data_IF_188692151232
#
_entry.id   IF_188692151232
#
_cell.length_a   1.000
_cell.length_b   1.000
_cell.length_c   1.000
_cell.angle_alpha   90.00
_cell.angle_beta   90.00
_cell.angle_gamma   90.00
#
_symmetry.space_group_name_H-M   'P 1'
#
loop_
_entity.id
_entity.type
_entity.pdbx_description
1 polymer ?
#
# COMPACT_ATOMS: atom_id res chain seq x y z
N UNK A 1 7.72 -78.64 -26.72
CA UNK A 1 7.11 -77.23 -26.07
C UNK A 1 7.75 -76.27 -27.44
N UNK A 2 7.05 -75.46 -28.25
CA UNK A 2 7.74 -74.54 -29.29
C UNK A 2 7.65 -73.42 -28.12
N UNK A 3 9.46 -72.83 -28.16
CA UNK A 3 9.95 -71.73 -27.58
C UNK A 3 9.18 -70.38 -28.03
N UNK A 4 8.46 -70.19 -26.96
CA UNK A 4 8.06 -68.14 -27.20
C UNK A 4 9.21 -67.43 -27.33
N UNK A 5 9.23 -67.12 -29.00
CA UNK A 5 10.10 -66.19 -29.33
C UNK A 5 9.86 -65.15 -28.55
N UNK A 6 11.34 -64.34 -27.85
CA UNK A 6 11.19 -63.21 -27.26
C UNK A 6 11.54 -62.01 -28.38
N UNK A 7 10.35 -61.50 -28.53
CA UNK A 7 10.62 -60.40 -29.39
C UNK A 7 11.37 -59.10 -28.68
N UNK A 8 12.51 -58.92 -28.99
CA UNK A 8 13.36 -58.16 -28.54
C UNK A 8 13.22 -56.53 -29.25
N UNK A 9 13.48 -55.63 -28.87
CA UNK A 9 13.85 -53.95 -29.19
C UNK A 9 14.67 -54.02 -30.28
N UNK A 10 14.35 -53.63 -31.44
CA UNK A 10 15.68 -53.27 -32.04
C UNK A 10 16.47 -52.31 -31.96
N UNK A 11 17.71 -52.52 -32.06
CA UNK A 11 18.36 -51.23 -31.86
C UNK A 11 18.13 -49.53 -32.64
N UNK A 12 18.11 -48.61 -31.78
CA UNK A 12 17.97 -47.25 -32.49
C UNK A 12 19.36 -46.61 -33.02
N UNK A 13 20.39 -46.78 -32.31
CA UNK A 13 21.67 -46.60 -32.82
C UNK A 13 22.32 -47.21 -34.16
N UNK A 14 22.52 -46.96 -35.53
CA UNK A 14 23.24 -47.55 -36.49
C UNK A 14 24.35 -48.50 -35.78
N UNK A 15 25.51 -48.22 -34.93
CA UNK A 15 26.53 -48.38 -34.76
C UNK A 15 26.28 -49.65 -34.34
N UNK A 16 25.29 -49.73 -33.21
CA UNK A 16 24.83 -50.80 -32.17
C UNK A 16 24.36 -51.72 -32.98
N UNK A 17 23.55 -51.61 -33.99
CA UNK A 17 22.94 -52.50 -35.31
C UNK A 17 24.13 -53.28 -35.96
N UNK A 18 24.87 -52.90 -36.17
CA UNK A 18 25.92 -53.53 -37.20
C UNK A 18 26.95 -54.14 -36.21
N UNK A 19 27.41 -53.64 -34.50
CA UNK A 19 28.07 -54.63 -34.06
C UNK A 19 27.21 -55.61 -33.83
N UNK A 20 25.86 -55.86 -33.41
CA UNK A 20 24.95 -56.79 -33.15
C UNK A 20 25.06 -57.70 -34.09
N UNK A 21 24.82 -57.32 -35.40
CA UNK A 21 24.63 -58.17 -36.67
C UNK A 21 25.90 -58.66 -36.68
N UNK A 22 27.69 -58.54 -36.30
CA UNK A 22 28.63 -59.11 -36.70
C UNK A 22 28.18 -60.05 -35.13
N UNK A 23 27.92 -60.40 -34.54
CA UNK A 23 27.69 -61.13 -33.33
C UNK A 23 26.98 -61.91 -33.99
N UNK A 24 25.57 -61.70 -34.40
CA UNK A 24 24.75 -62.76 -34.92
C UNK A 24 25.08 -63.68 -36.23
N UNK A 25 25.76 -63.31 -36.70
CA UNK A 25 26.73 -63.73 -37.52
C UNK A 25 27.43 -64.80 -38.09
N UNK A 26 28.47 -64.19 -37.23
CA UNK A 26 29.34 -65.30 -35.93
C UNK A 26 29.13 -66.48 -35.66
N UNK A 27 27.64 -65.89 -34.73
CA UNK A 27 27.30 -67.39 -33.99
C UNK A 27 26.67 -68.49 -35.11
N UNK A 28 26.04 -67.55 -35.57
CA UNK A 28 25.13 -68.47 -36.76
C UNK A 28 26.04 -68.94 -38.09
N UNK A 29 27.17 -68.53 -37.93
CA UNK A 29 28.02 -69.26 -39.23
C UNK A 29 29.55 -70.11 -38.35
N UNK A 30 29.43 -70.15 -36.97
CA UNK A 30 30.73 -70.59 -35.92
C UNK A 30 32.04 -69.44 -37.10
N UNK A 31 32.24 -68.79 -37.43
CA UNK A 31 33.14 -67.90 -38.30
C UNK A 31 33.55 -66.88 -38.10
N UNK A 32 34.41 -65.62 -38.54
CA UNK A 32 34.83 -64.75 -37.67
C UNK A 32 34.04 -63.53 -39.08
N UNK A 33 33.02 -62.36 -38.43
CA UNK A 33 32.82 -61.37 -39.16
C UNK A 33 33.32 -59.94 -38.87
N UNK A 34 34.05 -59.12 -39.74
CA UNK A 34 34.70 -57.77 -39.47
C UNK A 34 34.18 -56.93 -40.13
N UNK A 35 33.59 -55.87 -39.30
CA UNK A 35 33.30 -54.34 -39.74
C UNK A 35 34.32 -53.58 -41.06
N UNK A 36 33.55 -53.41 -42.34
CA UNK A 36 33.88 -53.06 -43.55
C UNK A 36 34.30 -51.63 -43.49
N UNK A 37 35.36 -51.08 -43.11
CA UNK A 37 36.06 -49.25 -42.75
C UNK A 37 35.32 -48.84 -41.63
N UNK A 38 36.37 -47.01 -41.37
CA UNK A 38 35.60 -46.64 -40.52
C UNK A 38 35.18 -45.13 -41.01
N UNK A 39 34.69 -43.97 -40.22
CA UNK A 39 34.32 -42.68 -41.08
C UNK A 39 35.25 -41.99 -41.52
N UNK A 40 34.95 -41.92 -43.08
CA UNK A 40 35.52 -40.97 -43.86
C UNK A 40 36.01 -42.17 -45.27
N UNK A 41 36.16 -43.30 -45.19
CA UNK A 41 36.80 -44.33 -46.25
C UNK A 41 34.93 -44.54 -46.92
N UNK A 42 35.07 -44.50 -48.54
CA UNK A 42 34.58 -44.93 -49.17
C UNK A 42 34.03 -46.69 -48.88
N UNK A 43 33.15 -46.97 -48.27
CA UNK A 43 32.61 -48.27 -47.92
C UNK A 43 31.48 -48.87 -49.00
N UNK A 44 31.76 -48.43 -50.34
CA UNK A 44 30.37 -48.88 -51.49
C UNK A 44 29.42 -49.85 -50.76
N UNK A 45 28.58 -49.58 -50.13
CA UNK A 45 27.28 -50.24 -49.80
C UNK A 45 27.78 -51.38 -48.95
N UNK A 46 29.21 -51.87 -48.30
CA UNK A 46 29.79 -53.05 -47.58
C UNK A 46 29.59 -52.37 -46.02
N UNK A 47 28.89 -53.14 -44.95
CA UNK A 47 29.20 -52.60 -43.39
C UNK A 47 29.95 -53.29 -42.94
N UNK A 48 29.97 -54.89 -43.22
CA UNK A 48 30.54 -56.05 -42.54
C UNK A 48 30.72 -56.89 -43.88
N UNK A 49 32.55 -57.54 -43.40
CA UNK A 49 32.47 -58.79 -44.25
C UNK A 49 33.03 -59.99 -43.41
N UNK A 50 32.89 -60.88 -44.27
CA UNK A 50 32.99 -62.47 -43.15
C UNK A 50 32.98 -63.10 -44.74
N UNK A 51 33.65 -64.64 -44.56
CA UNK A 51 33.41 -65.91 -44.92
C UNK A 51 32.97 -67.28 -44.95
N UNK A 52 32.05 -67.85 -45.82
CA UNK A 52 31.47 -68.53 -44.88
C UNK A 52 31.97 -70.11 -46.26
N UNK A 53 32.75 -70.88 -45.63
CA UNK A 53 33.41 -72.36 -46.34
C UNK A 53 33.69 -71.65 -47.71
N UNK A 54 34.32 -70.50 -47.87
CA UNK A 54 35.51 -69.99 -49.28
C UNK A 54 34.45 -68.94 -49.68
N UNK A 55 33.06 -68.89 -49.17
CA UNK A 55 32.16 -67.95 -50.02
C UNK A 55 32.12 -66.40 -49.41
N UNK A 56 32.68 -65.76 -49.42
CA UNK A 56 32.75 -64.43 -49.44
C UNK A 56 31.18 -63.65 -49.60
N UNK A 57 31.22 -63.45 -47.90
CA UNK A 57 29.93 -62.63 -47.50
C UNK A 57 30.15 -61.44 -47.24
N UNK A 58 28.66 -60.47 -47.72
CA UNK A 58 29.41 -58.90 -48.06
C UNK A 58 27.42 -58.73 -46.66
N UNK A 59 27.22 -57.70 -46.04
CA UNK A 59 26.52 -57.69 -45.24
C UNK A 59 26.42 -55.99 -45.28
N UNK A 60 25.23 -55.37 -45.64
CA UNK A 60 24.54 -53.99 -45.49
C UNK A 60 23.59 -53.88 -44.20
N UNK A 61 23.97 -52.94 -43.31
CA UNK A 61 22.82 -52.82 -42.36
C UNK A 61 22.53 -51.64 -42.45
N UNK A 62 20.86 -51.63 -42.54
CA UNK A 62 20.21 -50.45 -42.19
C UNK A 62 19.15 -50.40 -40.58
N UNK A 63 19.52 -48.94 -40.10
CA UNK A 63 18.78 -49.36 -38.99
C UNK A 63 17.91 -47.87 -38.88
N UNK A 64 16.29 -48.39 -39.23
CA UNK A 64 15.57 -47.14 -39.43
C UNK A 64 15.58 -46.85 -37.91
N UNK A 65 14.99 -45.52 -37.55
CA UNK A 65 13.94 -44.44 -36.15
C UNK A 65 12.78 -45.25 -36.41
N UNK A 66 12.22 -45.33 -35.00
CA UNK A 66 10.87 -46.56 -35.06
C UNK A 66 9.91 -45.02 -34.86
N UNK A 67 10.98 -44.10 -34.51
CA UNK A 67 9.89 -42.51 -34.40
C UNK A 67 9.61 -41.97 -35.90
N UNK A 68 9.97 -42.28 -36.93
CA UNK A 68 9.80 -42.08 -38.30
C UNK A 68 9.59 -42.75 -39.04
N UNK A 69 8.49 -42.53 -40.16
CA UNK A 69 7.88 -43.45 -40.53
C UNK A 69 8.55 -43.68 -41.86
N UNK A 70 9.67 -43.84 -42.38
CA UNK A 70 10.57 -44.17 -43.44
C UNK A 70 10.96 -45.53 -43.54
N UNK A 71 10.51 -46.33 -44.69
CA UNK A 71 10.38 -47.59 -45.17
C UNK A 71 11.30 -48.03 -46.29
N UNK A 72 11.78 -49.01 -45.98
CA UNK A 72 12.69 -50.15 -47.04
C UNK A 72 12.10 -50.03 -48.33
N UNK A 73 12.03 -49.73 -49.69
CA UNK A 73 11.51 -49.31 -50.84
C UNK A 73 12.32 -50.35 -51.72
N UNK A 74 11.87 -50.93 -53.09
CA UNK A 74 12.03 -51.75 -53.69
C UNK A 74 13.33 -51.08 -54.14
N UNK A 75 13.45 -49.84 -54.72
CA UNK A 75 14.64 -48.60 -55.15
C UNK A 75 15.85 -48.77 -54.29
N UNK A 76 15.15 -48.53 -53.11
CA UNK A 76 16.55 -48.90 -52.46
C UNK A 76 17.66 -49.71 -51.95
N UNK A 77 17.09 -51.30 -52.64
CA UNK A 77 17.40 -52.57 -52.55
C UNK A 77 18.22 -52.93 -53.67
N UNK A 78 17.32 -52.13 -54.86
CA UNK A 78 18.34 -51.95 -56.00
C UNK A 78 19.42 -51.25 -56.13
N UNK A 79 19.23 -50.24 -55.26
CA UNK A 79 20.66 -49.30 -55.00
C UNK A 79 21.97 -49.54 -53.92
N UNK A 80 21.13 -50.72 -53.28
CA UNK A 80 22.11 -51.37 -52.53
C UNK A 80 23.00 -52.59 -53.02
N UNK A 81 22.29 -53.15 -54.40
CA UNK A 81 22.88 -53.97 -54.82
C UNK A 81 23.66 -53.69 -56.06
N UNK A 82 23.28 -52.38 -56.89
CA UNK A 82 23.81 -51.60 -57.48
C UNK A 82 25.54 -51.61 -56.98
N UNK A 83 25.27 -50.85 -55.73
CA UNK A 83 26.75 -50.44 -55.27
C UNK A 83 27.34 -51.63 -55.47
N UNK A 84 27.03 -52.71 -54.60
CA UNK A 84 27.70 -53.82 -54.70
C UNK A 84 28.25 -54.64 -56.25
N UNK A 85 27.59 -54.49 -56.88
CA UNK A 85 27.65 -55.13 -58.10
C UNK A 85 28.62 -54.12 -58.84
N UNK A 86 28.76 -52.65 -58.91
CA UNK A 86 29.45 -51.98 -60.04
C UNK A 86 30.75 -51.22 -59.11
N UNK A 87 30.63 -51.49 -57.86
CA UNK A 87 31.57 -50.58 -57.45
C UNK A 87 32.28 -51.19 -55.90
N UNK A 88 32.00 -52.32 -55.29
CA UNK A 88 32.73 -53.17 -54.67
C UNK A 88 34.14 -53.41 -55.15
N UNK A 89 35.12 -53.14 -54.95
CA UNK A 89 36.44 -53.67 -55.42
C UNK A 89 36.84 -55.25 -55.46
N UNK A 90 36.21 -56.16 -54.11
CA UNK A 90 36.42 -57.30 -54.47
C UNK A 90 35.04 -58.61 -54.96
N UNK A 91 35.24 -60.00 -55.60
CA UNK A 91 34.06 -60.51 -55.28
C UNK A 91 33.19 -60.69 -54.32
N UNK A 92 31.81 -60.80 -54.61
CA UNK A 92 30.82 -61.25 -53.64
C UNK A 92 29.96 -62.24 -54.02
N UNK A 93 30.15 -63.32 -53.02
CA UNK A 93 28.82 -64.67 -53.37
C UNK A 93 28.18 -64.38 -53.01
N UNK A 94 27.74 -63.88 -51.96
CA UNK A 94 26.43 -63.83 -50.94
C UNK A 94 26.26 -62.44 -50.54
N UNK A 95 24.98 -61.78 -51.10
CA UNK A 95 24.94 -60.88 -50.06
C UNK A 95 23.57 -60.31 -49.27
N UNK A 96 23.89 -59.56 -47.92
CA UNK A 96 23.10 -59.74 -47.28
C UNK A 96 22.69 -58.17 -46.73
N UNK A 97 20.72 -57.95 -47.05
CA UNK A 97 20.69 -56.73 -46.61
C UNK A 97 19.78 -56.81 -45.22
N UNK A 98 20.37 -56.24 -44.92
CA UNK A 98 19.80 -56.51 -42.97
C UNK A 98 19.25 -55.18 -42.32
N UNK A 99 17.62 -55.00 -41.91
CA UNK A 99 16.96 -53.84 -41.44
C UNK A 99 16.62 -54.37 -40.39
N UNK A 100 16.06 -53.13 -39.31
CA UNK A 100 15.38 -53.18 -38.08
C UNK A 100 14.15 -52.56 -38.92
N UNK A 101 13.74 -52.75 -39.46
CA UNK A 101 12.15 -52.73 -39.27
C UNK A 101 11.43 -54.10 -39.84
N UNK A 102 9.91 -54.60 -39.61
CA UNK A 102 9.67 -55.84 -39.96
C UNK A 102 9.60 -56.20 -41.12
N UNK A 103 9.73 -57.99 -41.31
CA UNK A 103 9.55 -58.85 -42.64
C UNK A 103 8.42 -58.01 -43.78
N UNK A 104 8.80 -57.95 -44.34
CA UNK A 104 7.72 -57.22 -46.06
C UNK A 104 7.92 -57.86 -47.03
N UNK A 105 6.42 -59.01 -47.32
CA UNK A 105 6.60 -60.15 -48.08
C UNK A 105 6.96 -59.47 -49.73
N UNK A 106 6.32 -58.60 -49.64
CA UNK A 106 6.79 -57.39 -51.47
C UNK A 106 8.00 -57.40 -51.56
N UNK A 107 8.65 -57.34 -50.80
CA UNK A 107 9.79 -56.92 -50.95
C UNK A 107 11.25 -58.54 -50.73
N UNK A 108 10.75 -59.39 -49.78
CA UNK A 108 10.87 -60.46 -50.16
C UNK A 108 10.72 -61.33 -51.66
N UNK A 109 9.52 -61.52 -52.02
CA UNK A 109 9.34 -61.69 -53.51
C UNK A 109 9.84 -61.01 -54.39
N UNK A 110 10.35 -59.64 -54.42
CA UNK A 110 11.17 -59.40 -55.14
C UNK A 110 12.42 -59.23 -55.14
N UNK A 111 13.32 -59.47 -54.48
CA UNK A 111 14.47 -60.05 -53.71
C UNK A 111 14.65 -61.75 -54.66
N UNK A 112 13.30 -62.16 -54.28
CA UNK A 112 13.51 -63.88 -54.94
C UNK A 112 13.33 -63.65 -56.48
N UNK A 113 12.72 -62.91 -57.28
CA UNK A 113 12.73 -62.43 -58.73
C UNK A 113 13.39 -61.72 -59.11
N UNK A 114 14.41 -60.85 -58.20
CA UNK A 114 15.94 -60.55 -58.87
C UNK A 114 17.04 -61.63 -58.68
N UNK A 115 16.84 -62.17 -57.85
CA UNK A 115 17.93 -63.72 -57.44
C UNK A 115 17.95 -64.40 -58.89
N UNK A 116 16.54 -64.96 -59.21
CA UNK A 116 16.16 -65.79 -60.52
C UNK A 116 16.36 -64.87 -61.99
N UNK A 117 17.12 -63.70 -61.71
CA UNK A 117 17.45 -63.48 -63.30
C UNK A 117 18.93 -63.20 -63.18
N UNK A 118 19.96 -63.27 -62.28
CA UNK A 118 20.89 -62.96 -62.30
C UNK A 118 22.17 -63.52 -62.30
N UNK A 119 23.27 -63.62 -62.89
CA UNK A 119 24.20 -64.72 -63.51
C UNK A 119 25.30 -65.24 -62.37
N UNK A 120 26.02 -66.62 -62.63
CA UNK A 120 26.92 -66.78 -61.78
C UNK A 120 27.59 -66.00 -61.36
N UNK A 121 28.02 -64.58 -62.11
CA UNK A 121 28.96 -63.66 -61.79
C UNK A 121 28.32 -62.30 -60.60
N UNK A 122 27.10 -62.45 -60.13
CA UNK A 122 26.39 -61.62 -59.19
C UNK A 122 26.45 -62.48 -58.03
N UNK A 123 26.34 -61.84 -57.15
CA UNK A 123 26.44 -62.13 -55.88
C UNK A 123 24.75 -62.84 -55.67
N UNK A 124 24.66 -63.62 -54.90
CA UNK A 124 23.08 -64.04 -54.42
C UNK A 124 22.54 -62.74 -53.22
N UNK A 125 21.40 -62.23 -53.81
CA UNK A 125 21.21 -61.62 -51.84
C UNK A 125 20.13 -61.82 -51.40
N UNK A 126 20.32 -61.72 -49.98
CA UNK A 126 19.31 -61.96 -48.94
C UNK A 126 18.63 -60.73 -48.59
N UNK A 127 18.01 -61.18 -47.63
CA UNK A 127 16.84 -59.61 -47.48
C UNK A 127 16.30 -60.22 -46.25
N UNK A 128 16.63 -59.96 -44.40
CA UNK A 128 16.02 -59.77 -44.02
C UNK A 128 15.65 -58.77 -42.57
N UNK A 129 14.50 -58.88 -42.22
CA UNK A 129 13.84 -57.56 -41.31
C UNK A 129 13.92 -58.43 -40.44
N UNK A 130 13.65 -56.91 -39.25
CA UNK A 130 13.82 -57.48 -37.65
C UNK A 130 13.37 -58.69 -37.07
N UNK A 131 12.20 -59.42 -37.88
CA UNK A 131 11.84 -60.22 -37.55
C UNK A 131 12.62 -61.81 -37.63
N UNK A 132 13.45 -61.97 -38.86
CA UNK A 132 14.07 -63.13 -39.05
C UNK A 132 15.52 -62.90 -38.27
N UNK A 133 16.04 -61.52 -37.80
CA UNK A 133 16.85 -61.04 -37.17
C UNK A 133 16.95 -61.32 -35.65
N UNK A 134 15.29 -61.39 -35.22
CA UNK A 134 15.08 -61.59 -33.93
C UNK A 134 15.31 -63.06 -33.45
N UNK A 135 14.80 -63.61 -34.62
CA UNK A 135 14.83 -65.07 -34.40
C UNK A 135 15.95 -65.66 -33.61
N UNK A 136 17.08 -64.89 -35.30
CA UNK A 136 18.70 -65.29 -34.69
C UNK A 136 19.26 -64.78 -33.48
N UNK A 137 19.19 -63.64 -33.03
CA UNK A 137 19.20 -63.86 -31.63
C UNK A 137 18.06 -64.24 -30.61
N UNK A 138 17.65 -64.75 -30.93
CA UNK A 138 16.74 -65.80 -29.49
C UNK A 138 17.52 -67.15 -29.73
N UNK A 139 18.55 -67.22 -30.64
CA UNK A 139 19.50 -68.32 -30.77
C UNK A 139 20.91 -68.58 -30.28
N UNK A 140 20.96 -67.21 -29.96
CA UNK A 140 22.85 -66.64 -29.54
C UNK A 140 22.45 -65.96 -28.16
N UNK A 141 22.93 -66.70 -27.27
CA UNK A 141 22.91 -65.47 -25.76
C UNK A 141 24.13 -64.35 -26.11
N UNK A 142 24.75 -64.89 -26.88
CA UNK A 142 25.62 -63.45 -26.83
C UNK A 142 24.88 -62.32 -27.66
N UNK A 143 24.33 -62.31 -28.92
CA UNK A 143 23.55 -61.39 -28.96
C UNK A 143 22.95 -61.30 -28.25
N UNK A 144 21.88 -61.53 -27.22
CA UNK A 144 21.24 -61.02 -26.15
C UNK A 144 21.42 -60.50 -25.42
N UNK A 145 22.75 -60.73 -24.64
CA UNK A 145 23.80 -59.80 -23.23
C UNK A 145 23.97 -58.50 -24.25
N UNK A 146 24.35 -58.64 -25.59
CA UNK A 146 24.46 -57.02 -26.27
C UNK A 146 23.49 -56.33 -26.59
N UNK A 147 22.46 -56.71 -26.65
CA UNK A 147 21.20 -55.93 -26.76
C UNK A 147 20.60 -55.65 -24.97
N UNK A 148 20.87 -56.23 -24.11
CA UNK A 148 20.19 -55.76 -22.93
C UNK A 148 21.52 -54.74 -22.52
N UNK A 149 22.58 -54.75 -22.82
CA UNK A 149 23.41 -53.76 -22.42
C UNK A 149 23.41 -51.94 -22.53
N UNK A 150 22.93 -52.17 -23.53
CA UNK A 150 22.60 -50.76 -24.34
C UNK A 150 21.51 -49.80 -24.00
N UNK A 151 20.48 -50.71 -23.66
CA UNK A 151 19.61 -49.99 -22.52
C UNK A 151 19.81 -49.03 -21.52
N UNK A 152 20.73 -49.73 -20.46
CA UNK A 152 20.89 -49.15 -18.85
C UNK A 152 21.44 -47.65 -18.96
N UNK A 153 22.37 -47.14 -19.90
CA UNK A 153 23.20 -46.23 -19.68
C UNK A 153 22.64 -44.48 -19.82
N UNK A 154 21.22 -44.94 -20.21
CA UNK A 154 20.64 -43.40 -20.11
C UNK A 154 19.72 -42.58 -19.44
N UNK A 155 19.29 -43.23 -18.45
CA UNK A 155 18.43 -43.00 -17.18
C UNK A 155 18.93 -42.25 -16.48
N UNK A 156 20.32 -41.87 -16.13
CA UNK A 156 20.14 -41.24 -14.73
C UNK A 156 21.08 -40.42 -14.42
N UNK A 157 21.51 -39.73 -15.29
CA UNK A 157 22.03 -38.08 -14.98
C UNK A 157 20.98 -36.94 -15.09
N UNK A 158 20.11 -37.29 -16.07
CA UNK A 158 19.33 -36.28 -16.14
C UNK A 158 18.21 -35.48 -14.77
N UNK A 159 18.28 -36.46 -14.03
CA UNK A 159 16.77 -36.34 -12.89
C UNK A 159 17.93 -35.49 -11.69
N UNK A 160 19.32 -35.97 -11.10
CA UNK A 160 19.78 -35.30 -10.08
C UNK A 160 20.26 -33.72 -10.62
N UNK A 161 20.51 -33.18 -11.50
CA UNK A 161 20.72 -32.00 -12.31
C UNK A 161 19.19 -31.73 -12.08
N UNK A 162 18.18 -31.63 -12.24
CA UNK A 162 16.83 -31.22 -11.92
C UNK A 162 16.18 -31.17 -10.83
N UNK A 163 16.93 -31.69 -9.82
CA UNK A 163 16.77 -31.84 -8.03
C UNK A 163 17.46 -30.37 -7.58
N UNK A 164 18.77 -30.68 -7.95
CA UNK A 164 19.76 -29.48 -7.52
C UNK A 164 19.00 -28.18 -8.01
N UNK A 165 19.19 -28.27 -9.30
CA UNK A 165 18.00 -26.86 -9.72
C UNK A 165 16.80 -26.28 -9.28
N UNK A 166 16.02 -27.02 -8.36
CA UNK A 166 14.68 -26.82 -7.56
C UNK A 166 15.15 -26.60 -6.42
N UNK A 167 15.97 -27.09 -5.91
CA UNK A 167 16.48 -27.02 -4.07
C UNK A 167 17.11 -25.11 -4.60
N UNK A 168 17.95 -24.73 -5.82
CA UNK A 168 18.52 -23.25 -6.10
C UNK A 168 17.15 -22.42 -5.49
N UNK A 169 16.28 -22.72 -6.78
CA UNK A 169 15.06 -22.13 -6.96
C UNK A 169 14.19 -21.88 -5.87
N UNK A 170 14.02 -22.86 -4.90
CA UNK A 170 13.43 -22.59 -3.33
C UNK A 170 14.08 -21.71 -2.63
N UNK A 171 15.25 -22.11 -2.60
CA UNK A 171 16.07 -21.14 -1.75
C UNK A 171 16.31 -19.26 -2.66
N UNK A 172 16.30 -19.05 -3.69
CA UNK A 172 15.83 -17.84 -3.86
C UNK A 172 14.73 -17.40 -3.71
N UNK A 173 13.77 -17.91 -4.07
CA UNK A 173 12.08 -17.73 -3.64
C UNK A 173 12.14 -17.47 -2.08
N UNK A 174 12.52 -17.99 -0.91
CA UNK A 174 12.58 -18.01 0.01
C UNK A 174 12.92 -16.97 0.51
N UNK A 175 14.17 -16.78 -0.37
CA UNK A 175 15.23 -15.37 0.42
C UNK A 175 14.57 -14.00 0.06
N UNK A 176 13.87 -13.81 -1.27
CA UNK A 176 12.91 -12.73 -1.78
C UNK A 176 11.66 -12.92 -1.05
N UNK A 177 11.22 -13.48 -0.43
CA UNK A 177 9.83 -13.51 0.02
C UNK A 177 10.42 -12.97 1.88
N UNK A 178 11.58 -13.48 2.20
CA UNK A 178 12.07 -12.82 2.87
C UNK A 178 12.80 -11.60 3.21
N UNK A 179 13.00 -11.09 2.51
CA UNK A 179 13.62 -9.54 2.18
C UNK A 179 12.28 -9.07 2.07
N UNK A 180 11.48 -8.71 1.26
CA UNK A 180 10.45 -8.23 0.87
C UNK A 180 9.30 -8.23 2.01
N UNK A 181 9.60 -9.43 3.15
CA UNK A 181 8.55 -9.51 3.94
C UNK A 181 9.54 -8.50 5.57
N UNK A 182 10.90 -8.27 5.43
CA UNK A 182 11.57 -7.40 6.31
C UNK A 182 11.60 -6.12 5.91
N UNK A 183 11.57 -5.74 4.78
CA UNK A 183 11.54 -4.46 4.32
C UNK A 183 9.77 -3.84 4.22
N UNK A 184 9.14 -4.78 4.06
CA UNK A 184 7.58 -4.38 4.70
C UNK A 184 7.70 -3.96 5.48
N UNK A 185 7.92 -4.87 6.98
CA UNK A 185 8.04 -4.49 8.18
C UNK A 185 8.52 -3.50 8.40
N UNK A 186 10.14 -3.61 7.87
CA UNK A 186 10.10 -1.70 8.24
C UNK A 186 9.71 -0.58 8.28
N UNK A 187 9.46 -0.72 6.62
CA UNK A 187 8.46 0.23 6.38
C UNK A 187 7.06 0.41 7.21
N UNK A 188 6.19 -0.53 7.66
CA UNK A 188 5.89 -0.31 8.72
C UNK A 188 5.95 -0.01 9.82
N UNK A 189 6.80 -0.07 10.66
CA UNK A 189 7.70 0.40 12.10
C UNK A 189 8.35 1.86 11.96
N UNK A 190 8.83 2.32 10.49
CA UNK A 190 8.64 3.36 10.59
C UNK A 190 7.34 4.49 10.39
N UNK A 191 6.37 3.84 9.74
CA UNK A 191 4.94 4.61 9.22
C UNK A 191 4.20 5.30 10.61
N UNK A 192 4.60 3.69 11.49
CA UNK A 192 4.27 3.64 12.80
C UNK A 192 4.99 4.51 14.00
N UNK A 193 5.95 5.15 13.94
CA UNK A 193 6.88 5.78 14.39
C UNK A 193 6.74 7.20 14.09
N UNK A 194 6.31 7.30 12.81
CA UNK A 194 6.07 8.47 11.80
C UNK A 194 4.49 9.24 12.63
N UNK A 195 3.11 8.54 12.55
CA UNK A 195 2.14 8.60 12.88
C UNK A 195 2.24 9.03 14.65
N UNK A 196 2.71 8.17 15.61
CA UNK A 196 3.14 8.46 17.28
C UNK A 196 3.79 9.86 17.24
N UNK A 197 4.88 10.54 16.01
CA UNK A 197 5.26 11.61 16.38
C UNK A 197 4.60 12.57 16.22
N UNK A 198 3.24 12.49 14.78
CA UNK A 198 2.17 13.26 14.83
C UNK A 198 0.92 13.20 15.48
N UNK A 199 0.73 12.32 16.30
CA UNK A 199 -0.06 11.78 17.41
C UNK A 199 -0.28 12.70 18.77
N UNK A 200 1.28 12.86 19.04
CA UNK A 200 2.36 13.51 20.03
C UNK A 200 2.15 15.29 20.02
N UNK A 201 2.88 15.40 18.64
CA UNK A 201 2.74 16.82 18.39
C UNK A 201 1.47 17.27 18.38
N UNK A 202 0.22 16.45 18.29
CA UNK A 202 -0.98 16.74 17.74
C UNK A 202 -1.68 17.02 19.33
N UNK A 203 -1.80 15.97 20.45
CA UNK A 203 -2.51 15.83 21.51
C UNK A 203 -1.64 17.26 22.09
N UNK A 204 -0.19 17.56 22.32
CA UNK A 204 0.30 18.84 22.13
C UNK A 204 -0.04 20.07 22.36
N UNK A 205 -0.81 20.06 20.81
CA UNK A 205 -1.18 20.98 20.40
C UNK A 205 -3.16 21.65 21.02
N UNK A 206 -3.41 20.65 21.33
CA UNK A 206 -4.50 20.48 21.72
C UNK A 206 -4.78 20.60 22.97
N UNK A 207 -3.80 20.15 23.78
CA UNK A 207 -3.83 20.37 25.27
C UNK A 207 -3.41 21.93 25.34
N UNK A 208 -2.56 22.83 24.13
CA UNK A 208 -2.68 24.19 24.37
C UNK A 208 -3.66 25.10 24.40
N UNK A 209 -4.47 24.04 23.25
CA UNK A 209 -5.89 25.01 22.93
C UNK A 209 -6.41 24.50 24.16
N UNK A 210 -6.62 23.65 25.17
CA UNK A 210 -7.37 23.51 25.88
C UNK A 210 -6.87 24.94 27.27
N UNK A 211 -5.73 24.86 27.12
CA UNK A 211 -5.26 26.29 27.86
C UNK A 211 -5.48 27.20 27.91
N UNK A 212 -5.77 27.46 26.55
CA UNK A 212 -6.23 28.78 26.08
C UNK A 212 -7.64 29.02 26.14
N UNK A 213 -9.02 28.11 25.68
CA UNK A 213 -9.95 28.27 26.69
C UNK A 213 -9.87 28.25 28.15
N UNK A 214 -9.50 27.36 28.73
CA UNK A 214 -9.36 27.74 29.82
C UNK A 214 -8.96 28.85 30.50
N UNK A 215 -7.67 29.54 30.35
CA UNK A 215 -7.51 31.21 30.48
C UNK A 215 -8.75 31.88 30.06
N UNK A 216 -8.96 31.83 28.55
CA UNK A 216 -10.31 32.96 28.20
C UNK A 216 -11.42 32.85 29.34
N UNK A 217 -11.90 32.02 30.14
CA UNK A 217 -12.97 31.72 30.83
C UNK A 217 -12.55 32.19 32.07
N UNK A 218 -11.41 31.58 32.65
CA UNK A 218 -11.00 32.04 33.51
C UNK A 218 -10.81 33.51 33.88
N UNK A 219 -10.09 34.51 32.94
CA UNK A 219 -10.25 36.03 32.59
C UNK A 219 -11.67 36.37 32.62
N UNK A 220 -12.58 36.13 31.83
CA UNK A 220 -14.06 36.50 31.67
C UNK A 220 -14.76 36.08 33.16
N UNK A 221 -14.21 35.02 33.69
CA UNK A 221 -15.12 35.18 35.24
C UNK A 221 -14.65 36.08 36.03
N UNK A 222 -13.63 36.45 35.56
CA UNK A 222 -12.68 37.46 37.26
C UNK A 222 -13.01 38.78 36.57
N UNK A 223 -13.81 38.94 35.47
CA UNK A 223 -14.21 40.69 34.94
C UNK A 223 -15.94 40.53 34.81
N UNK A 224 -16.19 41.62 35.29
CA UNK A 224 -17.76 42.14 34.24
C UNK A 224 -17.97 42.13 33.11
N UNK A 225 -16.85 42.95 32.08
CA UNK A 225 -17.00 42.64 30.86
C UNK A 225 -15.88 43.08 30.96
N UNK A 226 -15.09 42.46 29.32
CA UNK A 226 -14.17 42.36 28.79
C UNK A 226 -13.91 43.61 27.59
N UNK A 227 -13.32 44.53 27.61
CA UNK A 227 -13.02 45.11 26.26
C UNK A 227 -12.36 44.01 25.21
N UNK A 228 -12.71 45.21 24.00
CA UNK A 228 -12.09 44.14 22.83
C UNK A 228 -10.85 44.00 22.84
N UNK A 229 -9.95 44.69 23.38
CA UNK A 229 -8.48 44.78 23.21
C UNK A 229 -7.75 43.56 24.01
N UNK A 230 -8.80 42.99 25.31
CA UNK A 230 -9.04 42.42 26.14
C UNK A 230 -9.55 40.72 25.92
N UNK A 231 -10.22 40.88 24.94
CA UNK A 231 -10.81 39.43 24.16
C UNK A 231 -10.02 39.30 22.95
N UNK A 232 -9.14 40.17 22.68
CA UNK A 232 -8.44 39.50 21.09
C UNK A 232 -7.19 39.32 22.12
N UNK A 233 -6.77 39.67 22.65
CA UNK A 233 -5.25 39.48 23.22
C UNK A 233 -5.35 38.11 24.38
N UNK A 234 -6.43 38.01 25.23
CA UNK A 234 -6.47 36.91 26.12
C UNK A 234 -7.52 35.77 25.24
N UNK A 235 -7.78 35.95 24.37
CA UNK A 235 -8.86 34.92 23.91
C UNK A 235 -8.55 34.32 23.03
N UNK A 236 -9.08 35.08 21.65
CA UNK A 236 -8.90 35.08 20.05
C UNK A 236 -7.28 34.98 19.81
N UNK A 237 -6.14 35.68 20.12
CA UNK A 237 -5.23 35.76 19.74
C UNK A 237 -4.30 34.00 20.23
N UNK A 238 -4.73 33.95 21.42
CA UNK A 238 -3.97 32.60 22.16
C UNK A 238 -4.67 31.40 21.46
N UNK A 239 -5.76 31.45 21.15
CA UNK A 239 -7.14 30.30 21.06
C UNK A 239 -6.76 30.35 18.92
N UNK A 240 -6.49 30.91 18.50
CA UNK A 240 -6.27 31.04 16.67
C UNK A 240 -4.66 30.54 16.56
N UNK A 241 -3.85 31.06 17.43
CA UNK A 241 -2.37 30.38 17.13
C UNK A 241 -2.03 28.86 17.63
N UNK A 242 -3.04 28.35 18.43
CA UNK A 242 -3.07 27.17 18.36
C UNK A 242 -4.06 26.17 17.70
N UNK A 243 -5.01 26.89 16.49
CA UNK A 243 -5.40 26.29 15.83
C UNK A 243 -4.99 26.42 14.26
N UNK A 244 -4.27 27.80 14.70
CA UNK A 244 -3.67 27.45 12.81
C UNK A 244 -2.12 26.54 13.03
N UNK A 245 -1.44 26.61 14.36
CA UNK A 245 -0.59 25.52 14.96
C UNK A 245 -0.78 23.94 14.22
N UNK A 246 -2.63 23.54 14.82
CA UNK A 246 -2.93 22.39 14.53
C UNK A 246 -2.86 22.02 12.69
N UNK A 247 -3.37 22.73 11.60
CA UNK A 247 -3.67 23.42 10.76
C UNK A 247 -1.85 22.63 9.57
N UNK A 248 -1.25 23.45 10.38
CA UNK A 248 0.47 23.41 10.18
C UNK A 248 0.81 21.72 10.24
N UNK A 249 0.64 21.80 11.60
CA UNK A 249 0.98 20.22 11.98
C UNK A 249 0.16 19.25 11.01
N UNK A 250 -1.05 18.88 10.79
CA UNK A 250 -1.66 18.36 9.71
C UNK A 250 -0.94 18.12 8.19
N UNK A 251 -0.89 19.62 7.41
CA UNK A 251 0.12 19.50 6.45
C UNK A 251 1.66 19.04 6.24
N UNK A 252 1.92 19.40 7.37
CA UNK A 252 3.19 18.81 7.91
C UNK A 252 3.65 17.80 7.59
N UNK A 253 2.44 16.50 8.14
CA UNK A 253 2.46 15.24 8.17
C UNK A 253 1.82 14.75 6.79
N UNK A 254 1.07 15.48 6.05
CA UNK A 254 0.10 14.59 5.05
C UNK A 254 0.86 13.41 4.18
N UNK A 255 2.20 13.54 3.61
CA UNK A 255 2.50 12.79 3.09
C UNK A 255 2.92 11.62 3.69
N UNK A 256 2.96 11.37 4.81
CA UNK A 256 3.74 10.45 5.95
C UNK A 256 2.91 9.21 6.47
N UNK A 257 1.53 9.62 7.24
CA UNK A 257 1.07 9.78 8.06
C UNK A 257 -0.21 8.38 7.82
N UNK A 258 -0.57 7.37 8.21
CA UNK A 258 -1.45 6.33 7.93
C UNK A 258 -2.75 7.32 7.13
N UNK A 259 -2.96 7.28 6.28
CA UNK A 259 -4.39 8.11 5.69
C UNK A 259 -5.52 7.57 6.78
N UNK A 260 -6.16 6.38 7.67
CA UNK A 260 -7.18 6.27 8.27
C UNK A 260 -6.84 7.06 9.69
N UNK A 261 -5.85 7.48 10.15
CA UNK A 261 -5.31 8.38 11.33
C UNK A 261 -5.55 9.69 11.23
N UNK A 262 -5.00 10.00 9.45
CA UNK A 262 -4.79 11.47 9.06
C UNK A 262 -6.58 11.71 8.95
N UNK A 263 -7.34 11.20 8.32
CA UNK A 263 -9.00 11.86 8.59
C UNK A 263 -8.84 11.78 9.56
N UNK A 264 -8.81 10.91 10.67
CA UNK A 264 -9.99 11.15 11.81
C UNK A 264 -9.30 12.43 12.61
N UNK A 265 -7.95 12.57 12.59
CA UNK A 265 -7.30 13.79 13.08
C UNK A 265 -8.13 14.99 12.34
N UNK A 266 -8.13 14.67 11.37
CA UNK A 266 -8.71 16.26 10.25
C UNK A 266 -9.93 16.92 11.02
N UNK A 267 -10.59 15.57 11.03
CA UNK A 267 -12.36 15.73 11.14
C UNK A 267 -12.42 16.36 12.61
N UNK A 268 -11.44 15.84 13.55
CA UNK A 268 -10.88 16.43 14.74
C UNK A 268 -10.81 18.00 14.97
N UNK A 269 -9.94 17.99 13.69
CA UNK A 269 -9.46 19.65 13.84
C UNK A 269 -10.49 20.10 13.57
N UNK A 270 -11.30 20.21 12.35
CA UNK A 270 -11.90 21.10 11.68
C UNK A 270 -13.05 21.19 12.55
N UNK A 271 -13.57 20.32 13.81
CA UNK A 271 -14.31 20.61 14.63
C UNK A 271 -14.00 21.54 15.62
N UNK A 272 -12.69 21.78 15.92
CA UNK A 272 -11.89 22.50 16.71
C UNK A 272 -11.91 24.09 15.95
N UNK A 273 -11.43 23.92 14.81
CA UNK A 273 -11.37 25.12 14.12
C UNK A 273 -12.66 26.35 14.61
N UNK A 274 -13.74 25.34 14.64
CA UNK A 274 -15.12 26.00 14.48
C UNK A 274 -15.49 26.82 15.84
N UNK A 275 -14.81 26.08 17.27
CA UNK A 275 -15.03 26.75 18.07
C UNK A 275 -14.66 28.04 18.89
N UNK A 276 -14.05 28.55 17.98
CA UNK A 276 -13.42 29.98 18.50
C UNK A 276 -14.80 31.21 17.48
N UNK A 277 -15.43 30.65 16.13
CA UNK A 277 -16.60 31.57 15.85
C UNK A 277 -17.03 32.22 17.31
N UNK A 278 -17.55 32.34 18.30
CA UNK A 278 -18.23 32.65 18.93
C UNK A 278 -17.65 33.66 19.78
N UNK A 279 -16.19 33.35 19.89
CA UNK A 279 -15.48 34.27 20.65
C UNK A 279 -15.25 35.58 20.10
N UNK A 280 -14.47 35.12 18.99
CA UNK A 280 -14.67 36.30 18.06
C UNK A 280 -15.22 37.40 17.34
N UNK A 281 -17.07 36.75 17.44
CA UNK A 281 -18.25 37.83 17.40
C UNK A 281 -18.31 38.47 18.46
N UNK A 282 -18.13 38.03 19.98
CA UNK A 282 -17.90 38.47 21.04
C UNK A 282 -17.17 39.84 20.74
N UNK A 283 -15.89 39.66 20.82
CA UNK A 283 -15.24 40.64 20.35
C UNK A 283 -14.96 41.65 19.21
N UNK A 284 -15.66 41.38 18.02
CA UNK A 284 -16.70 42.06 17.20
C UNK A 284 -17.75 43.19 17.48
N UNK A 285 -18.72 42.04 18.09
CA UNK A 285 -19.39 43.54 19.15
C UNK A 285 -19.27 44.24 20.34
N UNK A 286 -17.70 43.99 20.46
CA UNK A 286 -17.53 44.70 22.11
C UNK A 286 -17.19 46.07 21.12
N UNK A 287 -16.22 45.52 20.25
CA UNK A 287 -15.20 46.82 19.11
C UNK A 287 -16.67 47.93 18.66
N UNK A 288 -17.73 47.34 18.08
CA UNK A 288 -18.80 47.76 17.58
C UNK A 288 -19.36 48.87 19.07
N UNK A 289 -19.09 48.21 20.21
CA UNK A 289 -20.32 49.11 21.14
C UNK A 289 -19.02 49.88 21.89
N UNK A 290 -17.79 49.87 21.63
CA UNK A 290 -16.73 51.15 21.83
C UNK A 290 -16.50 51.84 21.11
N UNK A 291 -16.78 51.78 19.60
CA UNK A 291 -16.66 52.52 18.45
C UNK A 291 -18.15 53.55 18.94
N UNK A 292 -19.23 53.28 18.91
CA UNK A 292 -20.54 53.73 19.02
C UNK A 292 -20.36 54.79 20.25
N UNK A 293 -20.04 54.50 21.23
CA UNK A 293 -19.88 55.00 22.29
C UNK A 293 -19.37 56.43 22.16
N UNK A 294 -18.14 56.31 21.79
CA UNK A 294 -17.04 57.54 21.16
C UNK A 294 -17.90 58.29 20.03
N UNK A 295 -18.78 58.03 19.28
CA UNK A 295 -19.68 58.52 17.89
C UNK A 295 -20.84 59.19 18.54
N UNK A 296 -21.25 58.01 19.81
CA UNK A 296 -22.42 59.26 20.10
C UNK A 296 -21.98 60.40 20.83
N UNK A 297 -20.69 60.25 21.70
CA UNK A 297 -20.04 61.37 22.55
C UNK A 297 -19.65 62.63 21.89
N UNK A 298 -18.91 62.40 20.12
CA UNK A 298 -18.90 63.64 19.38
C UNK A 298 -20.32 64.10 18.52
N UNK A 299 -20.96 63.30 18.41
CA UNK A 299 -22.55 63.74 18.34
C UNK A 299 -23.18 64.62 19.48
N UNK A 300 -22.99 64.25 20.63
CA UNK A 300 -24.06 65.48 21.53
C UNK A 300 -22.74 66.83 21.76
N UNK A 301 -21.33 66.62 21.35
CA UNK A 301 -20.36 67.63 21.66
C UNK A 301 -21.32 68.17 20.31
N UNK A 302 -21.21 68.19 18.80
CA UNK A 302 -21.87 69.05 18.21
C UNK A 302 -23.09 69.23 18.11
N UNK A 303 -24.08 68.78 18.82
CA UNK A 303 -25.44 69.06 19.17
C UNK A 303 -25.71 70.12 19.98
N UNK A 304 -24.67 71.01 21.03
CA UNK A 304 -24.35 71.51 21.74
C UNK A 304 -25.76 70.84 23.30
N UNK A 305 -25.24 69.34 23.25
CA UNK A 305 -25.59 69.30 24.51
C UNK A 305 -27.36 68.14 24.24
N UNK A 306 -28.00 68.74 23.43
CA UNK A 306 -29.52 67.63 22.59
C UNK A 306 -28.65 66.48 22.69
N UNK A 307 -29.82 66.09 23.57
CA UNK A 307 -29.90 64.28 23.41
C UNK A 307 -29.70 63.53 22.39
N UNK A 308 -28.55 62.82 21.99
CA UNK A 308 -28.29 61.64 21.00
C UNK A 308 -29.43 60.50 21.56
N UNK A 309 -29.13 59.72 19.95
CA UNK A 309 -29.96 58.58 20.12
C UNK A 309 -29.18 57.60 21.18
N UNK A 310 -29.22 57.62 22.91
CA UNK A 310 -28.66 56.73 24.01
C UNK A 310 -29.71 55.01 23.52
N UNK A 311 -30.68 55.49 22.87
CA UNK A 311 -31.20 54.22 22.44
C UNK A 311 -30.71 52.99 21.55
N UNK A 312 -29.84 53.79 20.85
CA UNK A 312 -28.12 53.15 20.06
C UNK A 312 -27.92 52.25 20.88
N UNK A 313 -26.95 52.89 21.39
CA UNK A 313 -25.80 52.81 22.61
C UNK A 313 -26.29 51.78 23.77
N UNK A 314 -27.81 51.88 24.48
CA UNK A 314 -28.38 50.79 24.63
C UNK A 314 -28.45 49.34 24.19
N UNK A 315 -29.01 49.73 22.68
CA UNK A 315 -29.12 48.37 22.30
C UNK A 315 -27.42 47.54 21.64
N UNK A 316 -26.49 48.50 21.54
CA UNK A 316 -25.39 48.00 21.24
C UNK A 316 -24.76 47.45 22.40
N UNK A 317 -24.76 48.11 24.11
CA UNK A 317 -24.70 47.57 25.00
C UNK A 317 -25.03 45.86 25.28
N UNK A 318 -26.13 45.85 25.32
CA UNK A 318 -26.99 44.65 25.18
C UNK A 318 -26.41 43.71 24.76
N UNK A 319 -26.21 43.75 23.12
CA UNK A 319 -26.00 43.32 21.89
C UNK A 319 -24.42 42.45 22.70
N UNK A 320 -23.37 43.60 22.50
CA UNK A 320 -21.92 43.35 23.06
C UNK A 320 -21.67 42.35 24.26
N UNK A 321 -22.85 42.26 25.53
CA UNK A 321 -23.02 41.63 26.59
C UNK A 321 -23.67 40.60 26.38
N UNK A 322 -24.58 40.42 25.91
CA UNK A 322 -25.26 38.75 25.21
C UNK A 322 -24.13 37.93 24.68
N UNK A 323 -23.56 38.51 23.24
CA UNK A 323 -22.59 37.63 23.18
C UNK A 323 -21.35 37.38 23.64
N UNK A 324 -20.78 38.24 24.77
CA UNK A 324 -19.64 37.48 25.52
C UNK A 324 -20.41 36.77 26.76
N UNK A 325 -21.51 36.19 26.88
CA UNK A 325 -22.21 35.93 28.04
C UNK A 325 -22.28 34.86 27.25
N UNK A 326 -22.82 34.45 26.15
CA UNK A 326 -22.85 33.70 25.00
C UNK A 326 -21.91 33.02 24.72
N UNK A 327 -20.37 33.63 24.51
CA UNK A 327 -19.57 33.08 24.31
C UNK A 327 -19.11 32.24 25.44
N UNK A 328 -18.87 33.10 26.84
CA UNK A 328 -18.39 32.57 27.57
C UNK A 328 -18.93 31.36 28.22
N UNK A 329 -20.47 31.01 28.14
CA UNK A 329 -21.22 29.78 28.36
C UNK A 329 -20.51 28.76 27.18
N UNK A 330 -20.80 29.22 26.31
CA UNK A 330 -20.59 28.14 25.26
C UNK A 330 -18.82 27.56 25.26
N UNK A 331 -17.97 28.46 25.89
CA UNK A 331 -16.65 27.68 25.66
C UNK A 331 -16.50 27.39 27.04
N UNK A 332 -17.31 27.36 28.37
CA UNK A 332 -16.92 26.65 29.51
C UNK A 332 -17.90 25.41 29.59
N UNK A 333 -19.07 25.06 28.83
CA UNK A 333 -19.74 24.29 29.06
C UNK A 333 -19.86 23.15 27.59
N UNK A 334 -19.42 23.79 26.78
CA UNK A 334 -18.98 23.02 25.47
C UNK A 334 -17.38 22.71 24.80
N UNK A 335 -16.97 24.07 25.12
CA UNK A 335 -15.76 24.01 24.02
C UNK A 335 -14.67 23.58 24.67
N UNK A 336 -14.73 23.18 26.13
CA UNK A 336 -13.48 22.96 26.81
C UNK A 336 -13.80 21.29 26.93
N UNK A 337 -14.90 21.15 27.23
CA UNK A 337 -15.27 19.29 27.15
C UNK A 337 -15.00 18.54 25.73
N UNK A 338 -15.41 19.82 24.66
CA UNK A 338 -14.87 19.19 23.39
C UNK A 338 -13.75 18.80 23.15
N UNK A 339 -12.74 19.68 23.60
CA UNK A 339 -11.50 19.70 23.43
C UNK A 339 -10.75 18.67 24.23
N UNK A 340 -11.41 18.28 25.91
CA UNK A 340 -11.36 17.22 26.18
C UNK A 340 -11.97 15.92 25.35
N UNK A 341 -12.79 15.65 25.14
CA UNK A 341 -13.25 14.49 24.38
C UNK A 341 -12.60 14.89 22.52
N UNK A 342 -12.06 15.52 22.41
CA UNK A 342 -11.17 15.37 21.21
C UNK A 342 -9.60 14.83 21.50
N UNK A 343 -8.89 15.30 22.32
CA UNK A 343 -7.70 14.83 22.85
C UNK A 343 -7.73 13.36 23.14
N UNK A 344 -8.98 12.78 24.17
CA UNK A 344 -9.42 11.43 24.39
C UNK A 344 -9.33 10.75 23.09
N UNK A 345 -10.36 10.76 21.87
CA UNK A 345 -10.39 10.40 20.66
C UNK A 345 -8.42 10.27 20.24
N UNK A 346 -7.76 11.86 19.92
CA UNK A 346 -6.51 11.09 19.48
C UNK A 346 -5.49 10.27 20.27
N UNK A 347 -5.75 10.73 21.68
CA UNK A 347 -5.33 9.53 22.37
C UNK A 347 -5.53 8.07 21.99
N UNK A 348 -6.98 7.84 22.06
CA UNK A 348 -7.41 6.11 21.59
C UNK A 348 -6.63 6.38 20.16
N UNK A 349 -6.23 6.59 19.58
CA UNK A 349 -5.67 6.48 17.94
C UNK A 349 -4.37 5.86 18.87
N UNK A 350 -3.53 6.64 19.34
CA UNK A 350 -2.55 6.25 19.64
C UNK A 350 -2.13 5.26 20.42
N UNK A 351 -3.24 4.63 21.22
CA UNK A 351 -3.17 3.69 21.72
C UNK A 351 -3.47 1.77 21.07
N UNK A 352 -4.08 2.33 19.54
CA UNK A 352 -5.10 1.73 18.84
C UNK A 352 -3.31 1.26 17.91
N UNK A 353 -2.44 2.23 17.72
CA UNK A 353 -1.57 2.03 17.21
C UNK A 353 -0.23 1.22 17.89
N UNK A 354 -0.56 1.14 19.42
CA UNK A 354 0.48 0.45 19.86
C UNK A 354 -0.01 -0.78 20.33
N UNK A 355 -1.11 -1.18 20.43
CA UNK A 355 -2.52 -1.86 20.14
C UNK A 355 -2.18 -1.89 22.29
N UNK A 356 -2.38 -1.09 22.70
CA UNK A 356 -2.99 -0.82 23.90
C UNK A 356 -4.15 -1.15 24.56
N UNK A 357 -4.46 -1.40 25.48
CA UNK A 357 -6.30 -1.72 25.83
C UNK A 357 -6.23 -0.28 25.66
N UNK A 358 -7.46 0.13 25.73
CA UNK A 358 -8.32 1.41 25.40
C UNK A 358 -8.91 1.40 27.24
N UNK A 359 -8.85 2.49 28.12
CA UNK A 359 -9.09 2.78 29.57
C UNK A 359 -10.47 3.19 29.20
N UNK A 360 -11.38 2.59 30.30
CA UNK A 360 -12.84 2.58 30.36
C UNK A 360 -13.11 4.34 30.34
N UNK A 361 -12.44 4.73 31.30
CA UNK A 361 -12.27 6.39 31.58
C UNK A 361 -12.42 7.15 30.16
N UNK A 362 -11.30 6.85 29.46
CA UNK A 362 -11.19 6.90 28.15
C UNK A 362 -12.04 7.28 27.37
N UNK A 363 -13.03 6.03 27.40
CA UNK A 363 -14.36 5.28 26.21
C UNK A 363 -14.96 6.58 26.51
N UNK A 364 -15.69 6.54 28.07
CA UNK A 364 -16.25 7.21 28.56
C UNK A 364 -16.43 8.78 27.95
N UNK A 365 -14.94 9.50 27.72
CA UNK A 365 -14.61 10.67 27.27
C UNK A 365 -14.78 10.40 25.83
N UNK A 366 -14.50 9.63 24.70
CA UNK A 366 -14.66 9.60 23.49
C UNK A 366 -16.21 9.47 23.16
N UNK A 367 -17.36 9.01 23.79
CA UNK A 367 -18.68 8.72 23.65
C UNK A 367 -19.28 10.44 24.01
N UNK A 368 -18.55 10.88 24.98
CA UNK A 368 -19.38 12.50 24.89
C UNK A 368 -19.16 13.36 24.04
N UNK A 369 -18.18 13.07 22.65
CA UNK A 369 -18.44 14.13 21.94
C UNK A 369 -19.35 14.66 21.21
N UNK A 370 -19.65 13.72 20.11
CA UNK A 370 -20.71 13.77 19.56
C UNK A 370 -21.85 14.55 20.20
N UNK A 371 -22.47 14.49 21.48
CA UNK A 371 -23.23 14.54 22.14
C UNK A 371 -23.18 16.36 22.62
N UNK A 372 -21.90 16.36 22.91
CA UNK A 372 -21.45 17.50 22.86
C UNK A 372 -21.60 18.72 21.97
N UNK A 373 -21.14 18.25 20.65
CA UNK A 373 -20.47 18.81 19.63
C UNK A 373 -22.58 19.34 19.21
N UNK A 374 -23.26 18.40 19.31
CA UNK A 374 -24.31 18.41 18.76
C UNK A 374 -25.38 19.70 20.32
N UNK A 375 -25.44 19.60 21.64
CA UNK A 375 -25.97 20.42 22.37
C UNK A 375 -24.93 21.75 22.13
N UNK A 376 -23.55 22.08 21.80
CA UNK A 376 -23.14 23.15 21.56
C UNK A 376 -23.46 23.67 20.04
N UNK A 377 -24.24 23.31 19.06
CA UNK A 377 -24.86 23.65 18.02
C UNK A 377 -25.84 23.87 18.12
N UNK A 378 -26.79 22.92 19.23
CA UNK A 378 -27.98 24.06 19.54
C UNK A 378 -28.21 24.76 20.77
N UNK A 379 -27.06 24.93 21.01
CA UNK A 379 -27.62 26.35 22.61
C UNK A 379 -27.47 27.28 21.48
N UNK A 380 -28.80 28.11 21.68
CA UNK A 380 -29.42 29.34 21.27
C UNK A 380 -28.75 30.43 22.05
N UNK A 381 -28.71 31.90 20.90
CA UNK A 381 -28.35 32.70 21.75
C UNK A 381 -29.61 33.54 22.24
N UNK A 382 -29.14 33.73 23.53
CA UNK A 382 -30.58 34.16 24.66
C UNK A 382 -30.18 35.77 24.88
N UNK A 383 -31.22 36.71 25.44
CA UNK A 383 -30.98 37.89 26.15
C UNK A 383 -30.31 37.50 27.95
N UNK A 384 -29.72 37.94 28.08
CA UNK A 384 -29.16 37.68 29.75
C UNK A 384 -29.96 39.05 30.20
N UNK A 385 -29.69 38.83 31.79
CA UNK A 385 -30.40 39.80 32.11
C UNK A 385 -29.18 40.60 32.81
N UNK A 386 -29.46 41.61 33.12
CA UNK A 386 -28.42 42.76 33.10
C UNK A 386 -27.39 42.44 34.45
N UNK A 387 -27.72 41.52 35.21
CA UNK A 387 -27.08 41.23 36.54
C UNK A 387 -25.54 40.24 36.37
N UNK A 388 -24.94 40.80 35.58
CA UNK A 388 -23.37 39.83 34.54
C UNK A 388 -22.66 38.69 35.85
N UNK A 389 -22.96 39.52 37.41
CA UNK A 389 -21.74 38.94 38.33
C UNK A 389 -22.55 37.92 38.71
N UNK A 390 -24.39 37.98 38.96
CA UNK A 390 -25.46 36.94 38.88
C UNK A 390 -25.17 35.43 38.17
N UNK A 391 -25.37 35.95 36.69
CA UNK A 391 -25.43 35.49 35.52
C UNK A 391 -24.17 34.43 35.59
N UNK A 392 -23.19 34.51 35.74
CA UNK A 392 -21.76 34.07 35.63
C UNK A 392 -21.53 32.86 37.10
N UNK A 393 -22.09 33.37 38.10
CA UNK A 393 -22.08 32.65 39.15
C UNK A 393 -23.10 31.33 39.19
N UNK A 394 -23.98 31.53 37.83
CA UNK A 394 -24.93 30.26 37.80
C UNK A 394 -24.02 29.05 36.75
N UNK A 395 -24.65 28.19 37.74
CA UNK A 395 -24.36 26.61 36.91
C UNK A 395 -24.66 26.13 35.53
N UNK A 396 -25.56 26.00 35.72
CA UNK A 396 -26.45 25.73 34.51
C UNK A 396 -26.77 26.50 33.39
N UNK A 397 -26.88 25.42 32.06
CA UNK A 397 -27.42 25.69 30.81
C UNK A 397 -28.54 25.80 30.71
N UNK A 398 -29.51 25.40 32.10
CA UNK A 398 -30.63 25.45 31.76
C UNK A 398 -31.44 26.61 32.81
N UNK A 399 -31.01 27.95 33.43
CA UNK A 399 -30.89 28.91 34.12
C UNK A 399 -32.54 29.88 33.23
N UNK A 400 -34.05 29.44 33.43
CA UNK A 400 -34.64 30.80 32.92
C UNK A 400 -34.67 31.77 33.68
N UNK A 401 -34.58 32.64 33.47
CA UNK A 401 -34.98 34.20 33.64
C UNK A 401 -36.38 34.31 33.26
N UNK A 402 -37.34 34.17 34.13
CA UNK A 402 -38.66 34.23 34.55
C UNK A 402 -38.79 35.78 34.81
N UNK A 403 -39.24 37.00 34.33
CA UNK A 403 -38.99 38.08 34.33
C UNK A 403 -37.76 38.85 34.63
N UNK A 404 -37.08 39.43 33.70
CA UNK A 404 -35.83 40.02 34.18
C UNK A 404 -35.76 40.33 35.56
N UNK A 405 -34.68 40.15 36.40
CA UNK A 405 -34.39 40.81 37.60
C UNK A 405 -33.83 42.10 37.48
N UNK A 406 -34.75 42.99 37.93
CA UNK A 406 -34.83 44.54 38.52
C UNK A 406 -33.66 44.76 38.51
N UNK A 407 -32.56 45.10 37.67
CA UNK A 407 -31.50 46.17 38.05
C UNK A 407 -30.60 46.41 38.99
N UNK A 408 -29.32 46.14 39.27
CA UNK A 408 -28.83 47.72 39.58
C UNK A 408 -28.02 48.21 38.61
N UNK A 409 -28.22 49.56 38.01
CA UNK A 409 -27.99 50.49 37.26
C UNK A 409 -26.49 50.89 37.13
N UNK A 410 -25.86 50.15 38.22
CA UNK A 410 -23.74 50.07 38.21
C UNK A 410 -23.02 49.54 37.34
N UNK A 411 -23.94 47.79 36.67
CA UNK A 411 -23.43 47.22 36.27
C UNK A 411 -23.20 47.97 34.65
N UNK A 412 -24.22 47.95 34.26
CA UNK A 412 -24.45 48.19 32.96
C UNK A 412 -23.75 49.78 32.36
N UNK A 413 -23.79 50.53 33.53
CA UNK A 413 -22.65 52.36 33.31
C UNK A 413 -21.23 51.98 33.50
N UNK A 414 -21.16 50.92 34.10
CA UNK A 414 -19.63 50.32 34.29
C UNK A 414 -19.07 49.95 33.18
N UNK A 415 -19.79 49.06 32.43
CA UNK A 415 -19.71 48.66 30.93
C UNK A 415 -19.29 49.42 29.97
N UNK A 416 -20.18 50.82 29.99
CA UNK A 416 -20.54 52.21 29.68
C UNK A 416 -18.96 52.62 29.52
N UNK A 417 -18.99 52.93 30.83
CA UNK A 417 -17.94 53.87 30.72
C UNK A 417 -16.75 53.65 30.43
N UNK A 418 -16.47 51.54 31.07
CA UNK A 418 -15.37 51.02 30.10
C UNK A 418 -15.00 51.40 28.99
N UNK A 419 -16.16 50.93 28.11
CA UNK A 419 -15.92 50.75 26.68
C UNK A 419 -16.01 52.10 25.84
N UNK A 420 -16.54 52.86 26.78
CA UNK A 420 -16.23 54.45 25.72
C UNK A 420 -14.75 55.41 26.65
N UNK A 421 -14.00 54.77 27.59
CA UNK A 421 -12.79 54.89 27.86
C UNK A 421 -11.45 54.27 26.52
N UNK A 422 -12.32 53.06 26.77
CA UNK A 422 -11.03 52.66 25.29
C UNK A 422 -11.63 52.54 24.03
N UNK A 423 -12.64 53.06 23.90
CA UNK A 423 -13.14 53.84 22.37
C UNK A 423 -12.41 54.95 22.47
N UNK A 424 -12.48 55.41 23.06
CA UNK A 424 -11.52 57.19 23.38
C UNK A 424 -9.89 56.44 23.20
N UNK A 425 -9.12 55.98 23.78
CA UNK A 425 -7.93 55.30 23.63
C UNK A 425 -7.87 55.12 22.09
N UNK A 426 -9.01 54.05 21.64
CA UNK A 426 -8.76 53.49 20.05
C UNK A 426 -8.66 54.72 18.72
N UNK A 427 -9.35 55.99 19.46
CA UNK A 427 -9.91 56.69 18.19
C UNK A 427 -9.03 58.17 19.02
N UNK A 428 -8.08 58.55 18.68
CA UNK A 428 -7.26 59.82 19.56
C UNK A 428 -7.40 60.91 18.93
N UNK A 429 -7.92 61.05 17.41
CA UNK A 429 -8.68 62.12 16.52
C UNK A 429 -9.84 63.09 17.23
N UNK A 430 -10.51 61.19 17.49
CA UNK A 430 -11.52 62.05 18.09
C UNK A 430 -11.56 63.11 19.74
N UNK A 431 -10.99 62.79 20.28
CA UNK A 431 -10.51 63.50 21.56
C UNK A 431 -9.99 64.52 21.08
N UNK A 432 -8.75 64.73 19.87
CA UNK A 432 -8.39 66.25 19.60
C UNK A 432 -9.59 67.05 19.23
N UNK A 433 -10.36 66.47 18.39
CA UNK A 433 -11.34 67.54 18.19
C UNK A 433 -12.71 67.35 19.54
N UNK A 434 -12.80 67.04 20.40
CA UNK A 434 -13.24 66.68 21.91
C UNK A 434 -12.65 67.90 22.70
N UNK A 435 -11.23 68.29 22.66
CA UNK A 435 -10.24 68.90 23.25
C UNK A 435 -10.67 70.70 22.21
N UNK A 436 -10.72 70.25 21.26
CA UNK A 436 -10.71 71.75 20.38
C UNK A 436 -12.30 72.27 20.79
N UNK A 437 -13.03 71.42 20.73
CA UNK A 437 -14.01 72.22 20.87
C UNK A 437 -14.97 72.74 22.05
N UNK A 438 -13.90 72.16 23.31
CA UNK A 438 -14.00 72.57 24.60
C UNK A 438 -14.75 71.58 25.69
N UNK A 439 -15.70 70.46 24.83
CA UNK A 439 -16.14 69.72 25.81
C UNK A 439 -15.06 68.64 26.40
N UNK A 440 -13.97 68.32 26.36
CA UNK A 440 -13.02 68.12 26.97
C UNK A 440 -12.00 68.85 27.34
N UNK A 441 -10.98 68.29 28.71
CA UNK A 441 -9.84 69.30 28.96
C UNK A 441 -8.88 68.18 28.57
N UNK A 442 -7.08 69.14 27.99
CA UNK A 442 -6.43 68.52 27.53
C UNK A 442 -5.82 67.51 28.60
N UNK A 443 -5.95 67.61 29.20
CA UNK A 443 -5.30 66.69 30.56
C UNK A 443 -5.92 65.07 30.41
N UNK A 444 -7.15 64.93 29.91
CA UNK A 444 -7.80 63.64 29.75
C UNK A 444 -6.63 62.49 28.98
N UNK A 445 -5.73 63.14 27.76
CA UNK A 445 -4.91 62.67 26.88
C UNK A 445 -3.86 61.95 27.76
N UNK A 446 -3.54 62.72 28.50
CA UNK A 446 -2.10 62.14 29.65
C UNK A 446 -3.10 60.85 30.63
N UNK A 447 -4.17 60.82 31.18
CA UNK A 447 -4.80 59.58 31.43
C UNK A 447 -4.99 58.58 30.93
N UNK A 448 -4.91 58.91 29.60
CA UNK A 448 -5.70 57.78 28.48
C UNK A 448 -3.83 56.85 27.88
N UNK A 449 -3.21 57.93 28.01
CA UNK A 449 -1.84 57.55 27.57
C UNK A 449 -1.01 56.90 29.15
N UNK A 450 -1.03 56.84 29.83
CA UNK A 450 -0.06 56.76 31.28
C UNK A 450 -0.21 55.48 31.70
N UNK A 451 -1.48 54.71 31.23
CA UNK A 451 -1.89 53.83 31.76
C UNK A 451 -1.38 52.57 33.10
N UNK A 452 -1.71 54.16 33.98
CA UNK A 452 -2.26 53.49 34.98
C UNK A 452 -4.12 52.90 34.63
N UNK A 453 -3.96 51.61 34.80
CA UNK A 453 -5.31 50.98 34.55
C UNK A 453 -6.10 51.63 35.37
N UNK A 454 -7.11 52.32 34.86
CA UNK A 454 -8.27 52.40 35.08
C UNK A 454 -8.78 51.12 35.51
N UNK A 455 -8.89 50.97 36.84
CA UNK A 455 -9.09 49.39 37.18
C UNK A 455 -11.03 49.52 37.34
N UNK A 456 -11.45 49.05 36.48
CA UNK A 456 -12.72 48.96 36.88
C UNK A 456 -12.51 47.36 36.33
N UNK A 457 -11.52 46.77 37.19
CA UNK A 457 -12.33 45.26 37.86
C UNK A 457 -12.50 45.76 38.82
N UNK A 458 -14.17 45.89 38.72
CA UNK A 458 -14.58 45.16 40.07
C UNK A 458 -14.56 43.58 39.62
N UNK A 459 -13.54 43.51 39.63
CA UNK A 459 -13.38 41.86 40.35
C UNK A 459 -14.46 41.53 41.32
N UNK A 460 -14.79 40.40 40.41
CA UNK A 460 -16.27 39.66 41.78
C UNK A 460 -15.08 38.99 42.61
N UNK A 461 -15.18 40.29 43.58
CA UNK A 461 -14.05 40.04 44.86
C UNK A 461 -14.79 38.58 45.53
N UNK A 462 -13.81 37.93 45.73
CA UNK A 462 -13.44 36.56 46.66
C UNK A 462 -14.13 36.78 48.01
N UNK A 463 -15.05 37.31 48.39
CA UNK A 463 -15.77 37.86 49.36
C UNK A 463 -16.73 37.54 48.94
N UNK A 464 -17.39 36.19 49.48
CA UNK A 464 -18.83 35.85 49.36
C UNK A 464 -20.25 36.26 49.51
N UNK A 465 -21.41 35.90 49.07
CA UNK A 465 -22.45 36.20 49.27
C UNK A 465 -23.26 37.30 47.82
#
# INVERSE_FOLDING_TARGET
MPLMSLQNNAPINPKDFERLMVVVFEDLYNTRFNKYGTNGQAQYGADILGEINKTNVVLQCKCYDQSLNTKLTKSDISEMIKAIDEKYPNHCDQFYILHTKPNNASLTDYVTQLNSKRTEHQAQVFLWGWDDINDRINDSPRAQKILQSSHIQSSFSNKIFLLILFIVIVGITTYFIYDNYLTRKAYQNQNSKITQDYLKEVTTKVEQLELAYVSCVKTASNHLFLNSDQLQQQCVEPISKQEQGLVQLQNKYAPSVESSTYDQVGKINDNLEKLSADTYQATLMTKSLEKSMVQNLLTIANSNGKPSNDTIVEGETKNAFNFQMYAYFKNRDFNIPIIRSSKAKISSLNRFINKDSIPVDLEKQIAELEPLINKRNSYAFREYPSNISQVKNMTSNDATFENGIPLPNNEMAAIRGMSLMIGMKNNPRIIDQLIESGHIKPEIKAHLTNGKEFNPTLSLGSDKL
#
